data_IF_581937924512
#
_entry.id   IF_581937924512
#
_cell.length_a   1.000
_cell.length_b   1.000
_cell.length_c   1.000
_cell.angle_alpha   90.00
_cell.angle_beta   90.00
_cell.angle_gamma   90.00
#
_symmetry.space_group_name_H-M   'P 1'
#
loop_
_entity.id
_entity.type
_entity.pdbx_description
1 polymer ?
#
# COMPACT_ATOMS: atom_id res chain seq x y z
N UNK A 1 3.85 6.46 7.87
CA UNK A 1 3.10 5.53 7.92
C UNK A 1 3.99 4.81 9.52
N UNK A 2 4.73 3.53 9.13
CA UNK A 2 5.39 3.01 10.49
C UNK A 2 5.41 3.99 11.66
N UNK A 3 5.68 5.49 11.36
CA UNK A 3 5.88 5.72 12.55
C UNK A 3 4.56 6.09 13.53
N UNK A 4 3.59 6.87 12.08
CA UNK A 4 2.46 7.31 12.70
C UNK A 4 1.48 5.97 13.27
N UNK A 5 1.63 4.69 12.39
CA UNK A 5 0.56 3.53 13.76
C UNK A 5 1.47 3.16 14.64
N UNK A 6 2.61 3.48 15.34
CA UNK A 6 3.24 3.21 16.48
C UNK A 6 2.51 4.34 17.48
N UNK A 7 2.66 5.60 16.82
CA UNK A 7 2.08 6.57 17.74
C UNK A 7 0.88 6.41 18.45
N UNK A 8 -0.02 5.49 17.51
CA UNK A 8 -1.34 5.33 17.98
C UNK A 8 -1.21 3.72 19.10
N UNK A 9 -0.15 3.36 19.28
CA UNK A 9 0.31 2.07 19.70
C UNK A 9 0.43 0.67 19.66
N UNK A 10 0.45 1.09 18.11
CA UNK A 10 0.56 -0.67 17.41
C UNK A 10 2.33 -0.99 17.43
N UNK A 11 2.25 -2.05 17.76
CA UNK A 11 3.18 -2.81 17.14
C UNK A 11 4.22 -2.70 16.04
N UNK A 12 5.36 -2.60 15.80
CA UNK A 12 5.67 -2.55 14.12
C UNK A 12 6.72 -3.25 14.32
N UNK A 13 6.50 -4.38 12.96
CA UNK A 13 7.49 -4.98 12.61
C UNK A 13 7.83 -4.25 10.97
N UNK A 14 9.33 -3.82 11.17
CA UNK A 14 9.63 -2.83 9.58
C UNK A 14 10.58 -3.93 9.22
N UNK A 15 9.84 -4.43 7.75
CA UNK A 15 10.88 -5.12 6.73
C UNK A 15 11.28 -4.42 5.32
N UNK A 16 12.58 -4.73 5.74
CA UNK A 16 13.17 -4.25 4.45
C UNK A 16 14.56 -4.75 4.24
N UNK A 17 15.72 -4.38 3.16
CA UNK A 17 16.65 -4.86 2.83
C UNK A 17 17.93 -4.36 3.47
N UNK A 18 18.03 -2.64 3.36
CA UNK A 18 18.56 -1.88 4.25
C UNK A 18 18.42 -2.04 5.82
N UNK A 19 19.38 -2.91 6.65
CA UNK A 19 19.51 -2.80 7.53
C UNK A 19 19.92 -1.67 8.58
N UNK A 20 21.52 -1.31 8.13
CA UNK A 20 22.12 0.03 8.11
C UNK A 20 22.08 0.70 7.61
N UNK A 21 22.32 2.35 7.87
CA UNK A 21 22.82 3.52 7.27
C UNK A 21 23.75 3.67 6.10
N UNK A 22 23.17 4.20 5.15
CA UNK A 22 24.82 3.53 3.81
C UNK A 22 25.39 2.09 3.33
N UNK A 23 24.01 1.27 3.43
CA UNK A 23 24.43 -0.02 3.66
C UNK A 23 23.30 -0.31 1.66
N UNK A 24 22.83 0.43 1.56
CA UNK A 24 21.55 0.97 0.62
C UNK A 24 21.47 2.01 -0.11
N UNK A 25 21.49 1.73 -1.57
CA UNK A 25 21.51 2.63 -3.00
C UNK A 25 20.77 3.93 -2.32
N UNK A 26 19.63 3.94 -0.85
CA UNK A 26 19.28 5.55 -0.58
C UNK A 26 19.52 5.08 0.56
N UNK A 27 19.29 6.94 1.19
CA UNK A 27 19.23 7.04 2.48
C UNK A 27 18.17 6.54 3.26
N UNK A 28 18.40 6.52 4.78
CA UNK A 28 17.50 5.25 4.95
C UNK A 28 17.76 3.84 5.60
N UNK A 29 17.30 3.58 6.72
CA UNK A 29 17.49 2.56 7.01
C UNK A 29 16.73 1.62 8.30
N UNK A 30 16.44 0.28 8.66
CA UNK A 30 15.70 -0.01 9.39
C UNK A 30 15.79 0.19 10.76
N UNK A 31 17.02 0.69 11.35
CA UNK A 31 17.74 0.63 12.54
C UNK A 31 17.61 2.04 12.72
N UNK A 32 17.40 3.09 11.87
CA UNK A 32 16.90 4.28 12.34
C UNK A 32 16.09 4.75 12.25
N UNK A 33 14.34 3.96 11.41
CA UNK A 33 13.32 3.67 11.38
C UNK A 33 12.62 3.39 12.60
N UNK A 34 13.46 2.05 13.45
CA UNK A 34 13.13 1.45 14.46
C UNK A 34 13.50 2.57 15.90
N UNK A 35 14.86 3.31 15.47
CA UNK A 35 15.47 4.12 16.85
C UNK A 35 14.03 5.02 16.31
N UNK A 36 14.04 5.97 15.52
CA UNK A 36 12.85 6.78 15.51
C UNK A 36 11.36 6.57 16.36
N UNK A 37 10.89 4.99 15.82
CA UNK A 37 9.81 4.75 16.71
C UNK A 37 10.02 4.74 18.40
N UNK A 38 11.15 3.94 18.08
CA UNK A 38 11.05 3.69 19.75
C UNK A 38 11.60 5.12 20.33
N UNK A 39 12.45 6.20 20.37
CA UNK A 39 12.29 7.10 20.61
C UNK A 39 11.35 8.22 20.74
N UNK A 40 10.37 7.50 20.02
CA UNK A 40 8.72 8.20 20.23
C UNK A 40 7.50 8.07 21.02
N UNK A 41 8.47 6.28 21.91
CA UNK A 41 7.97 5.71 22.19
C UNK A 41 6.87 4.65 21.78
N UNK A 42 7.37 4.18 20.89
CA UNK A 42 6.14 2.84 20.14
C UNK A 42 7.21 1.99 20.47
N UNK A 43 6.74 0.77 19.95
CA UNK A 43 7.62 -0.54 19.87
C UNK A 43 7.67 -0.83 18.76
N UNK A 44 9.07 -1.02 17.77
CA UNK A 44 9.25 -0.89 16.69
C UNK A 44 10.61 -2.42 16.58
N UNK A 45 10.49 -3.30 15.41
CA UNK A 45 11.70 -4.16 15.85
C UNK A 45 11.65 -4.39 14.18
N UNK A 46 13.05 -4.18 13.40
CA UNK A 46 13.68 -4.75 12.50
C UNK A 46 13.39 -6.13 11.77
N UNK A 47 12.92 -6.30 10.66
CA UNK A 47 13.22 -7.68 10.09
C UNK A 47 13.91 -7.72 8.52
N UNK A 48 15.00 -7.74 8.41
CA UNK A 48 15.93 -7.87 7.38
C UNK A 48 15.19 -9.11 6.13
N UNK A 49 14.97 -8.27 4.87
CA UNK A 49 14.36 -9.31 3.68
C UNK A 49 14.49 -8.55 2.59
N UNK A 50 14.98 -9.52 1.24
CA UNK A 50 14.57 -8.56 0.23
C UNK A 50 13.23 -8.74 -0.24
N UNK A 51 12.25 -8.27 -0.18
CA UNK A 51 11.29 -9.20 -0.94
C UNK A 51 10.65 -8.99 -2.09
N UNK A 52 11.83 -8.11 -3.07
CA UNK A 52 11.70 -8.62 -5.01
C UNK A 52 12.44 -10.02 -5.00
N UNK A 53 13.11 -10.64 -4.01
CA UNK A 53 13.66 -11.70 -4.26
C UNK A 53 12.69 -12.80 -4.36
N UNK A 54 12.25 -13.89 -5.41
CA UNK A 54 11.56 -14.81 -5.07
C UNK A 54 11.98 -16.06 -4.44
N UNK A 55 13.39 -16.22 -4.05
CA UNK A 55 14.06 -16.86 -2.56
C UNK A 55 13.86 -16.67 -2.04
N UNK A 56 12.95 -15.71 -1.50
CA UNK A 56 12.37 -14.94 0.46
C UNK A 56 11.42 -16.05 -0.13
N UNK A 57 10.93 -17.05 1.32
CA UNK A 57 10.19 -17.59 2.10
C UNK A 57 9.16 -16.29 2.52
N UNK A 58 8.39 -15.60 2.10
CA UNK A 58 7.12 -14.60 3.06
C UNK A 58 6.38 -15.45 3.66
N UNK A 59 6.09 -16.29 3.75
CA UNK A 59 4.90 -17.12 4.57
C UNK A 59 6.05 -17.18 6.10
N UNK A 60 7.57 -18.06 5.90
CA UNK A 60 8.07 -18.43 6.79
C UNK A 60 8.43 -16.77 7.85
N UNK A 61 9.32 -15.73 6.74
CA UNK A 61 9.17 -14.39 7.59
C UNK A 61 7.86 -13.97 8.50
N UNK A 62 6.87 -13.80 7.97
CA UNK A 62 5.64 -14.15 8.95
C UNK A 62 5.50 -14.09 10.01
N UNK A 63 5.70 -15.79 10.13
CA UNK A 63 5.69 -16.94 11.18
C UNK A 63 6.76 -16.56 11.81
N UNK A 64 8.40 -16.05 11.63
CA UNK A 64 9.34 -15.43 12.30
C UNK A 64 8.93 -13.94 13.18
N UNK A 65 8.27 -13.39 12.35
CA UNK A 65 7.23 -11.79 12.82
C UNK A 65 6.84 -12.36 14.29
N UNK A 66 5.55 -13.18 13.72
CA UNK A 66 4.64 -13.42 14.65
C UNK A 66 5.51 -13.92 16.23
N UNK A 67 6.18 -14.56 16.09
CA UNK A 67 6.81 -15.55 16.66
C UNK A 67 7.42 -14.37 18.04
N UNK A 68 8.35 -13.36 17.30
CA UNK A 68 9.19 -12.45 18.12
C UNK A 68 8.27 -11.61 18.55
N UNK A 69 7.18 -11.22 18.14
CA UNK A 69 6.11 -10.39 19.15
C UNK A 69 4.88 -10.90 20.05
N UNK A 70 4.89 -12.54 19.63
CA UNK A 70 4.28 -13.67 20.66
C UNK A 70 2.85 -13.44 20.10
N UNK A 71 2.60 -12.83 19.02
CA UNK A 71 1.28 -12.08 18.82
C UNK A 71 0.89 -12.25 16.62
N UNK A 72 0.00 -12.61 16.79
CA UNK A 72 -0.65 -12.70 15.02
C UNK A 72 -0.39 -10.86 14.07
N UNK A 73 -0.15 -11.18 13.10
CA UNK A 73 -0.48 -9.78 12.82
C UNK A 73 -2.00 -8.79 11.99
N UNK A 74 -2.40 -8.13 13.11
CA UNK A 74 -3.73 -7.41 12.41
C UNK A 74 -3.71 -6.81 11.70
N UNK A 75 -2.49 -6.43 11.26
CA UNK A 75 -2.09 -4.97 9.85
C UNK A 75 -1.38 -5.35 9.49
N UNK A 76 -1.33 -5.35 7.76
CA UNK A 76 -0.58 -6.07 6.83
C UNK A 76 -0.54 -4.54 6.25
N UNK A 77 0.59 -4.05 5.75
CA UNK A 77 0.75 -2.98 4.82
C UNK A 77 1.79 -2.88 3.96
N UNK A 78 1.55 -3.70 2.66
CA UNK A 78 2.38 -3.94 1.36
C UNK A 78 2.77 -2.63 0.84
N UNK A 79 3.70 -2.24 1.15
CA UNK A 79 4.38 -0.67 0.40
C UNK A 79 5.72 -1.44 -0.26
N UNK A 80 6.30 -2.14 -0.40
CA UNK A 80 7.68 -2.66 -0.77
C UNK A 80 7.35 -2.88 -2.70
N UNK A 81 7.66 -1.74 -3.03
CA UNK A 81 7.77 -2.03 -4.59
C UNK A 81 8.75 -1.38 -5.19
N UNK A 82 8.99 -1.40 -6.56
CA UNK A 82 9.76 -0.92 -7.20
C UNK A 82 9.33 -0.79 -8.78
N UNK A 83 9.12 0.69 -9.33
CA UNK A 83 9.27 1.04 -10.77
C UNK A 83 10.78 0.94 -11.41
N UNK A 84 11.20 -0.08 -11.43
CA UNK A 84 11.82 -1.10 -12.43
C UNK A 84 11.76 -0.40 -14.05
N UNK A 85 12.76 -0.08 -15.04
CA UNK A 85 12.18 0.04 -16.51
C UNK A 85 11.51 0.76 -16.62
N UNK A 86 11.40 2.00 -16.04
CA UNK A 86 9.84 2.86 -15.80
C UNK A 86 10.07 3.30 -17.50
N UNK A 87 11.03 3.68 -17.62
CA UNK A 87 11.91 4.30 -19.21
C UNK A 87 11.27 3.55 -20.32
N UNK A 88 10.82 2.00 -20.08
CA UNK A 88 11.15 1.18 -20.97
C UNK A 88 9.73 1.33 -21.99
N UNK A 89 9.86 1.67 -23.37
CA UNK A 89 8.34 1.65 -24.03
C UNK A 89 8.32 0.13 -24.33
N UNK A 90 7.05 0.04 -24.49
CA UNK A 90 6.11 -0.90 -24.51
C UNK A 90 7.17 -2.13 -25.58
N UNK A 91 7.23 -1.90 -26.86
CA UNK A 91 8.07 -2.48 -27.86
C UNK A 91 9.11 -2.98 -27.60
N UNK A 92 9.84 -2.53 -26.60
CA UNK A 92 11.00 -2.66 -25.86
C UNK A 92 11.50 -3.96 -24.64
N UNK A 93 10.11 -4.37 -24.29
CA UNK A 93 9.69 -4.59 -22.90
C UNK A 93 10.39 -6.07 -23.71
N UNK A 94 11.18 -6.47 -22.31
CA UNK A 94 11.54 -7.79 -22.14
C UNK A 94 10.76 -8.89 -21.20
N UNK A 95 10.57 -10.31 -21.46
CA UNK A 95 10.21 -11.23 -20.72
C UNK A 95 10.82 -11.31 -19.51
N UNK A 96 11.97 -11.18 -19.17
CA UNK A 96 12.54 -10.74 -17.97
C UNK A 96 12.21 -9.68 -16.80
N UNK A 97 12.01 -8.89 -17.67
CA UNK A 97 11.62 -7.21 -16.82
C UNK A 97 9.98 -7.73 -16.20
N UNK A 98 9.28 -8.46 -17.26
CA UNK A 98 8.63 -8.62 -16.91
C UNK A 98 7.92 -9.59 -15.34
N UNK A 99 8.88 -10.50 -15.90
CA UNK A 99 8.80 -11.55 -14.40
C UNK A 99 9.25 -10.65 -13.31
N UNK A 100 10.63 -10.13 -13.21
CA UNK A 100 11.07 -9.06 -12.32
C UNK A 100 9.69 -8.09 -11.76
N UNK A 101 9.36 -7.54 -12.61
CA UNK A 101 8.45 -6.73 -12.07
C UNK A 101 6.99 -7.23 -11.60
N UNK A 102 6.82 -8.27 -11.59
CA UNK A 102 5.27 -9.03 -11.65
C UNK A 102 5.92 -9.65 -9.64
N UNK A 103 7.54 -10.45 -9.98
CA UNK A 103 7.96 -10.63 -8.65
C UNK A 103 8.32 -9.64 -7.30
N UNK A 104 8.52 -8.65 -7.98
CA UNK A 104 8.68 -7.36 -6.99
C UNK A 104 7.90 -6.42 -6.22
N UNK A 105 6.65 -6.67 -7.23
CA UNK A 105 5.31 -5.71 -6.49
C UNK A 105 4.11 -6.37 -6.33
N UNK A 106 3.93 -7.96 -7.52
CA UNK A 106 2.77 -8.79 -7.41
C UNK A 106 2.67 -9.59 -6.29
N UNK A 107 3.42 -10.35 -6.77
CA UNK A 107 4.40 -11.54 -6.25
C UNK A 107 4.29 -11.31 -4.09
N UNK A 108 5.40 -10.66 -3.72
CA UNK A 108 5.52 -10.39 -2.80
C UNK A 108 4.06 -9.70 -2.16
N UNK A 109 3.38 -8.85 -2.98
CA UNK A 109 2.20 -8.70 -1.77
C UNK A 109 1.47 -9.82 -1.67
N UNK A 110 1.21 -10.31 -3.03
CA UNK A 110 0.00 -11.59 -2.60
C UNK A 110 0.62 -13.03 -1.87
N UNK A 111 1.81 -13.27 -1.47
CA UNK A 111 2.32 -13.90 -0.85
C UNK A 111 1.86 -13.84 0.93
N UNK A 112 2.41 -12.20 0.94
CA UNK A 112 2.16 -11.68 2.45
C UNK A 112 0.67 -11.77 2.83
N UNK A 113 -0.62 -11.28 2.07
CA UNK A 113 -1.36 -11.45 2.32
C UNK A 113 -1.83 -12.96 2.35
N UNK A 114 -1.63 -13.58 1.76
CA UNK A 114 -2.09 -15.07 1.68
C UNK A 114 -1.63 -15.31 3.53
N UNK A 115 -0.37 -15.34 4.03
CA UNK A 115 0.18 -15.71 4.40
C UNK A 115 -0.13 -15.14 6.04
N UNK A 116 -0.70 -13.51 6.20
CA UNK A 116 -1.58 -13.04 7.20
C UNK A 116 -3.07 -13.35 7.78
N UNK A 117 -3.55 -13.88 6.55
CA UNK A 117 -5.12 -13.91 6.63
C UNK A 117 -5.51 -15.36 7.61
N UNK A 118 -4.31 -16.25 7.91
CA UNK A 118 -5.01 -17.22 8.99
C UNK A 118 -4.61 -16.82 10.32
N UNK A 119 -3.88 -15.69 10.92
CA UNK A 119 -3.63 -15.39 11.89
C UNK A 119 -5.13 -14.30 12.14
N UNK A 120 -5.41 -13.21 11.27
CA UNK A 120 -6.09 -12.51 11.10
C UNK A 120 -7.86 -13.23 11.26
N UNK A 121 -7.89 -13.85 10.91
CA UNK A 121 -9.06 -15.13 10.98
C UNK A 121 -9.47 -15.34 12.54
N UNK A 122 -8.21 -16.24 13.23
CA UNK A 122 -7.88 -16.42 14.38
C UNK A 122 -8.21 -15.28 15.73
N UNK A 123 -8.03 -14.35 15.08
CA UNK A 123 -8.23 -12.85 15.46
C UNK A 123 -9.63 -12.57 15.52
N UNK A 124 -10.48 -12.59 14.49
CA UNK A 124 -11.72 -11.92 14.25
C UNK A 124 -11.54 -10.92 13.53
N UNK A 125 -10.74 -10.17 13.23
CA UNK A 125 -10.21 -8.98 12.35
C UNK A 125 -9.18 -8.97 11.48
N UNK A 126 -8.94 -8.28 10.48
CA UNK A 126 -7.65 -7.28 10.08
C UNK A 126 -7.85 -6.25 8.95
N UNK A 127 -6.78 -6.06 8.97
CA UNK A 127 -6.94 -4.98 7.58
C UNK A 127 -5.21 -5.53 6.73
N UNK A 128 -5.82 -5.21 5.76
CA UNK A 128 -4.83 -5.19 4.69
C UNK A 128 -4.69 -3.55 3.60
N UNK A 129 -3.56 -2.93 3.63
CA UNK A 129 -3.49 -1.96 2.76
C UNK A 129 -2.02 -2.19 1.94
N UNK A 130 -2.62 -2.14 0.76
CA UNK A 130 -1.90 -2.08 -0.51
C UNK A 130 -1.22 -1.03 -1.14
N UNK A 131 -0.20 -0.96 -1.28
CA UNK A 131 0.46 0.42 -1.79
C UNK A 131 -0.07 0.41 -3.28
N UNK A 132 -0.82 1.33 -3.91
CA UNK A 132 -0.67 1.25 -5.23
C UNK A 132 -0.39 2.04 -6.32
N UNK A 133 -0.58 3.53 -6.82
CA UNK A 133 -0.39 4.45 -8.03
C UNK A 133 -1.15 4.66 -8.39
N UNK A 134 -0.96 5.98 -8.76
CA UNK A 134 -1.83 6.75 -10.07
C UNK A 134 -1.61 5.95 -11.48
N UNK A 135 -0.41 5.47 -11.43
CA UNK A 135 -0.22 4.73 -12.79
C UNK A 135 -0.65 3.25 -12.91
N UNK A 136 -1.80 2.88 -11.67
CA UNK A 136 -2.42 1.61 -12.16
C UNK A 136 -4.05 1.86 -12.70
N UNK A 137 -4.40 3.17 -12.66
CA UNK A 137 -5.23 4.06 -13.92
C UNK A 137 -5.39 3.55 -15.24
N UNK A 138 -6.38 3.57 -16.06
CA UNK A 138 -6.27 3.48 -17.43
C UNK A 138 -6.33 4.76 -18.20
N UNK A 139 -5.09 4.53 -19.10
CA UNK A 139 -5.15 5.84 -20.09
C UNK A 139 -6.08 5.93 -21.20
N UNK A 140 -6.53 7.09 -20.88
CA UNK A 140 -7.66 7.27 -22.18
C UNK A 140 -7.24 8.30 -22.87
N UNK A 141 -7.69 8.19 -24.36
CA UNK A 141 -7.31 8.80 -25.40
C UNK A 141 -8.00 8.36 -26.81
N UNK A 142 -8.23 8.64 -28.12
CA UNK A 142 -7.04 10.21 -28.27
C UNK A 142 -7.97 11.58 -27.63
N UNK A 143 -7.63 12.70 -27.88
CA UNK A 143 -5.65 12.88 -28.05
C UNK A 143 -5.50 12.45 -26.06
N UNK A 144 -4.49 11.66 -26.52
CA UNK A 144 -3.66 10.87 -25.25
C UNK A 144 -2.88 12.23 -24.74
N UNK A 145 -3.04 12.94 -23.35
CA UNK A 145 -1.89 13.61 -22.83
C UNK A 145 -0.69 13.58 -23.20
N UNK A 146 0.34 14.47 -23.74
CA UNK A 146 1.67 14.69 -23.45
C UNK A 146 1.93 14.33 -22.40
N UNK A 147 2.48 12.66 -22.31
CA UNK A 147 2.90 12.38 -21.21
C UNK A 147 4.62 12.24 -21.19
N UNK A 148 5.17 12.86 -19.98
CA UNK A 148 6.47 12.34 -19.98
C UNK A 148 7.04 11.25 -19.16
N UNK A 149 5.97 10.24 -19.26
CA UNK A 149 6.45 9.19 -19.13
C UNK A 149 5.77 7.53 -20.29
N UNK A 150 6.34 8.15 -21.07
CA UNK A 150 5.96 6.68 -21.99
C UNK A 150 6.93 6.17 -21.29
N UNK A 151 6.17 4.59 -21.25
CA UNK A 151 6.93 3.12 -20.92
C UNK A 151 6.59 2.57 -19.48
N UNK A 152 5.63 3.58 -18.45
CA UNK A 152 5.09 2.88 -17.56
C UNK A 152 4.44 1.82 -17.11
N UNK A 153 4.31 0.61 -18.46
CA UNK A 153 3.27 -0.16 -18.61
C UNK A 153 3.74 -1.23 -17.84
N UNK A 154 4.91 -1.78 -17.58
CA UNK A 154 4.88 -2.76 -16.26
C UNK A 154 4.52 -2.25 -15.28
N UNK A 155 4.95 -1.34 -14.40
CA UNK A 155 4.52 -0.80 -13.46
C UNK A 155 2.98 -0.45 -12.97
N UNK A 156 2.46 0.44 -13.96
CA UNK A 156 1.29 0.40 -14.16
C UNK A 156 0.33 -0.61 -14.04
N UNK A 157 0.82 -1.42 -14.82
CA UNK A 157 0.31 -3.02 -14.90
C UNK A 157 0.32 -3.72 -13.32
N UNK A 158 1.67 -3.83 -13.01
CA UNK A 158 1.66 -4.19 -11.83
C UNK A 158 0.54 -3.87 -10.94
N UNK A 159 0.99 -2.50 -10.68
CA UNK A 159 -0.53 -1.69 -9.50
C UNK A 159 -1.75 -1.63 -9.92
N UNK A 160 -2.33 -1.66 -11.13
CA UNK A 160 -3.72 -2.26 -11.51
C UNK A 160 -3.49 -3.83 -11.20
N UNK A 161 -2.90 -4.56 -11.12
CA UNK A 161 -3.16 -6.01 -10.75
C UNK A 161 -3.63 -5.76 -9.31
N UNK A 162 -2.67 -5.08 -8.49
CA UNK A 162 -2.63 -5.11 -6.79
C UNK A 162 -4.42 -4.82 -6.61
N UNK A 163 -4.58 -3.67 -7.74
CA UNK A 163 -5.72 -3.09 -7.11
C UNK A 163 -6.90 -3.32 -7.63
N UNK A 164 -6.94 -4.29 -8.62
CA UNK A 164 -7.76 -5.76 -9.14
C UNK A 164 -8.07 -6.66 -7.84
N UNK A 165 -6.77 -7.40 -7.62
CA UNK A 165 -6.76 -8.01 -6.86
C UNK A 165 -6.90 -7.86 -5.17
N UNK A 166 -6.59 -6.82 -4.38
CA UNK A 166 -7.20 -6.26 -3.44
C UNK A 166 -8.68 -5.78 -3.53
N UNK A 167 -9.65 -5.78 -4.44
CA UNK A 167 -11.11 -5.77 -4.38
C UNK A 167 -11.40 -6.60 -4.41
N UNK A 168 -11.26 -7.87 -4.92
CA UNK A 168 -11.18 -9.43 -5.13
C UNK A 168 -11.11 -9.94 -3.79
N UNK A 169 -10.00 -9.32 -3.21
CA UNK A 169 -10.18 -10.28 -1.65
C UNK A 169 -10.28 -9.49 -0.67
N UNK A 170 -10.95 -8.12 -0.92
CA UNK A 170 -11.98 -7.81 -0.25
C UNK A 170 -13.23 -8.31 -0.33
N UNK A 171 -13.69 -8.83 -1.35
CA UNK A 171 -15.15 -9.59 -1.63
C UNK A 171 -14.94 -11.05 -0.89
N UNK A 172 -13.88 -11.46 -0.99
CA UNK A 172 -14.32 -12.73 -0.53
C UNK A 172 -13.48 -12.97 1.07
N UNK A 173 -13.26 -11.83 1.47
CA UNK A 173 -12.83 -12.00 3.11
C UNK A 173 -13.81 -11.09 4.06
N UNK A 174 -14.70 -10.48 3.31
CA UNK A 174 -16.12 -9.90 4.11
C UNK A 174 -16.33 -10.37 5.27
N UNK A 175 -16.78 -11.86 5.49
CA UNK A 175 -17.47 -12.29 6.23
C UNK A 175 -16.45 -13.00 6.98
N UNK A 176 -14.98 -12.57 7.08
CA UNK A 176 -14.03 -13.16 7.18
C UNK A 176 -13.65 -11.56 8.58
N UNK A 177 -14.51 -10.25 8.48
CA UNK A 177 -13.73 -9.12 8.74
C UNK A 177 -12.69 -8.62 8.82
N UNK A 178 -12.30 -9.22 7.05
CA UNK A 178 -10.67 -8.65 7.16
C UNK A 178 -10.93 -7.46 5.81
N UNK A 179 -10.56 -5.77 6.15
CA UNK A 179 -10.59 -5.53 5.59
C UNK A 179 -9.23 -5.43 4.32
N UNK A 180 -10.07 -5.33 2.87
CA UNK A 180 -8.77 -5.17 1.99
C UNK A 180 -9.13 -3.78 1.35
N UNK A 181 -7.89 -2.84 1.58
CA UNK A 181 -8.02 -1.37 0.82
C UNK A 181 -6.57 -1.77 0.03
N UNK A 182 -6.68 -0.54 -1.37
CA UNK A 182 -5.57 -0.18 -1.98
C UNK A 182 -5.86 1.50 -1.47
N UNK A 183 -4.32 1.94 -1.59
CA UNK A 183 -3.77 3.47 -1.47
C UNK A 183 -3.19 4.09 -2.11
N UNK A 184 -3.28 5.11 -3.03
CA UNK A 184 -2.36 5.36 -3.96
C UNK A 184 -2.02 7.29 -3.16
N UNK A 185 -0.91 7.86 -3.85
CA UNK A 185 -0.67 9.14 -3.17
C UNK A 185 -1.88 10.18 -4.07
N UNK A 186 -2.35 11.45 -4.11
CA UNK A 186 -3.30 12.05 -5.13
C UNK A 186 -2.43 12.84 -5.54
N UNK A 187 -1.13 13.37 -5.45
CA UNK A 187 0.27 14.01 -5.77
C UNK A 187 1.11 13.08 -5.91
N UNK A 188 2.37 13.73 -6.15
CA UNK A 188 3.71 13.13 -5.58
C UNK A 188 3.97 13.40 -4.33
N UNK A 189 4.50 12.19 -3.61
CA UNK A 189 4.97 12.91 -2.41
C UNK A 189 6.28 13.08 -1.77
N UNK A 190 6.43 13.73 -1.58
CA UNK A 190 7.37 14.35 -0.63
C UNK A 190 8.77 13.11 -0.05
N UNK A 191 9.06 12.12 -0.48
CA UNK A 191 10.19 11.66 0.02
C UNK A 191 11.31 11.80 -0.97
N UNK A 192 12.54 11.69 -0.32
CA UNK A 192 13.48 11.60 -1.04
C UNK A 192 13.66 11.35 -2.28
N UNK A 193 13.32 10.15 -2.01
CA UNK A 193 13.66 9.28 -3.95
C UNK A 193 12.63 9.94 -5.03
N UNK A 194 11.14 10.54 -4.78
CA UNK A 194 10.28 11.41 -5.50
C UNK A 194 10.79 12.63 -5.60
N UNK A 195 11.27 13.39 -4.60
CA UNK A 195 11.60 14.72 -5.07
C UNK A 195 12.92 14.65 -5.79
N UNK A 196 13.45 13.68 -5.92
CA UNK A 196 15.02 14.25 -6.49
C UNK A 196 14.38 13.43 -8.07
N UNK A 197 13.49 12.84 -8.10
CA UNK A 197 13.18 12.17 -9.76
C UNK A 197 12.51 13.34 -10.89
N UNK A 198 12.05 14.18 -9.77
CA UNK A 198 10.66 15.28 -10.76
C UNK A 198 11.14 16.43 -9.90
N UNK A 199 12.07 17.50 -9.69
CA UNK A 199 11.66 18.46 -9.29
C UNK A 199 10.69 19.62 -9.65
N UNK A 200 10.40 20.05 -8.70
CA UNK A 200 9.15 21.32 -9.08
C UNK A 200 7.47 20.75 -9.07
N UNK A 201 7.37 19.25 -8.82
CA UNK A 201 6.04 18.88 -9.71
C UNK A 201 5.43 18.63 -7.92
N UNK A 202 4.05 19.57 -8.28
CA UNK A 202 3.62 19.49 -6.71
C UNK A 202 3.23 17.98 -6.38
N UNK A 203 3.50 18.35 -4.37
CA UNK A 203 3.93 17.70 -4.12
C UNK A 203 2.68 17.13 -2.76
N UNK A 204 2.22 16.39 -2.22
CA UNK A 204 1.81 16.26 -0.70
C UNK A 204 2.96 15.70 -0.09
N UNK A 205 2.82 16.21 1.43
CA UNK A 205 3.69 15.92 2.68
C UNK A 205 3.35 13.99 3.13
N UNK A 206 4.14 13.28 3.54
CA UNK A 206 4.12 12.00 3.81
C UNK A 206 3.45 11.41 5.19
N UNK A 207 3.02 12.56 5.60
CA UNK A 207 1.79 12.60 7.12
C UNK A 207 0.33 12.22 6.03
N UNK A 208 0.11 12.85 4.88
CA UNK A 208 -0.95 12.53 4.06
C UNK A 208 -1.57 11.18 3.77
N UNK A 209 0.14 10.28 3.64
CA UNK A 209 -0.38 9.05 3.13
C UNK A 209 -0.34 8.04 4.64
N UNK A 210 0.45 8.56 5.34
CA UNK A 210 0.47 8.16 6.69
C UNK A 210 -1.00 8.14 7.59
N UNK A 211 -2.08 8.84 7.07
CA UNK A 211 -2.88 9.21 8.10
C UNK A 211 -3.94 8.51 6.89
N UNK A 212 -4.17 8.57 6.35
CA UNK A 212 -5.23 7.35 5.34
C UNK A 212 -4.85 6.49 5.34
N UNK A 213 -3.87 5.84 5.36
CA UNK A 213 -3.19 4.73 5.93
C UNK A 213 -3.56 4.06 6.85
N UNK A 214 -3.10 4.87 8.20
CA UNK A 214 -4.02 4.81 9.57
C UNK A 214 -5.10 4.28 9.30
N UNK A 215 -6.21 5.69 8.33
CA UNK A 215 -7.53 5.11 8.48
C UNK A 215 -8.14 4.10 8.27
N UNK A 216 -7.81 3.64 7.19
CA UNK A 216 -7.72 2.25 5.84
C UNK A 216 -7.16 0.95 7.24
N UNK A 217 -6.46 1.24 8.26
CA UNK A 217 -6.32 0.13 9.22
C UNK A 217 -6.78 0.18 10.63
N UNK A 218 -7.66 1.46 10.75
CA UNK A 218 -8.23 1.10 12.12
C UNK A 218 -10.17 1.47 11.93
N UNK A 219 -10.59 1.76 10.78
CA UNK A 219 -11.77 1.82 10.51
C UNK A 219 -11.92 0.70 10.60
N UNK A 220 -13.73 0.46 10.85
CA UNK A 220 -14.31 -0.73 11.03
C UNK A 220 -14.37 -1.24 9.35
N UNK A 221 -13.94 -3.17 9.35
CA UNK A 221 -13.81 -3.91 8.17
C UNK A 221 -15.38 -3.79 8.10
N UNK A 222 -16.52 -3.92 8.21
CA UNK A 222 -17.56 -3.78 8.00
C UNK A 222 -18.00 -3.03 6.78
N UNK A 223 -17.41 -1.78 7.04
CA UNK A 223 -17.62 -0.37 6.47
C UNK A 223 -16.87 0.14 5.76
N UNK A 224 -15.58 -0.12 5.62
CA UNK A 224 -14.85 0.70 5.13
C UNK A 224 -13.83 -0.86 4.54
N UNK A 225 -13.50 -1.66 3.47
CA UNK A 225 -12.98 -2.71 2.58
C UNK A 225 -13.53 -2.12 1.24
N UNK A 226 -12.72 -2.79 0.16
CA UNK A 226 -12.61 -3.42 -1.06
C UNK A 226 -12.30 -1.39 -1.64
N UNK A 227 -12.05 -0.77 -1.31
CA UNK A 227 -11.38 0.54 -1.74
C UNK A 227 -10.00 0.54 -2.59
N UNK A 228 -10.45 1.16 -3.15
CA UNK A 228 -9.26 1.99 -4.36
C UNK A 228 -8.87 3.21 -4.09
N UNK A 229 -8.74 3.68 -3.35
CA UNK A 229 -8.39 4.99 -2.39
C UNK A 229 -7.42 5.95 -3.14
N UNK A 230 -7.33 7.39 -2.63
CA UNK A 230 -6.49 8.06 -3.03
C UNK A 230 -6.06 8.92 -1.75
N UNK A 231 -5.06 9.00 -1.33
CA UNK A 231 -5.07 9.72 0.01
C UNK A 231 -5.58 11.08 0.03
N UNK A 232 -5.85 12.11 -0.43
CA UNK A 232 -6.38 13.38 -0.20
C UNK A 232 -7.75 13.45 0.07
N UNK A 233 -8.33 12.58 -1.23
CA UNK A 233 -9.81 12.69 -1.28
C UNK A 233 -10.35 11.60 -0.21
N UNK A 234 -9.62 10.89 0.27
CA UNK A 234 -10.29 9.69 1.70
C UNK A 234 -10.08 10.67 2.75
N UNK A 235 -8.81 11.23 3.05
CA UNK A 235 -8.89 12.37 3.87
C UNK A 235 -10.46 13.06 4.28
N UNK A 236 -10.48 13.62 3.13
CA UNK A 236 -11.73 14.89 3.18
C UNK A 236 -13.01 14.19 2.97
N UNK A 237 -13.33 12.88 2.85
CA UNK A 237 -14.22 11.86 2.68
C UNK A 237 -14.89 12.07 4.14
N UNK A 238 -13.79 11.23 4.62
CA UNK A 238 -13.96 10.81 6.55
C UNK A 238 -13.54 12.16 7.58
N UNK A 239 -13.19 13.76 6.94
CA UNK A 239 -12.70 14.57 7.33
C UNK A 239 -11.78 14.67 8.53
N UNK A 240 -10.86 13.61 7.91
CA UNK A 240 -9.85 13.67 8.68
C UNK A 240 -8.41 14.28 9.19
N UNK A 241 -8.34 14.50 10.61
CA UNK A 241 -7.06 15.66 10.25
C UNK A 241 -5.82 14.69 9.79
N UNK A 242 -5.36 15.68 9.43
CA UNK A 242 -3.63 15.45 8.94
C UNK A 242 -2.47 16.12 10.38
N UNK A 243 -2.20 14.94 10.87
CA UNK A 243 -0.96 14.64 11.66
C UNK A 243 0.62 14.86 11.52
N UNK A 244 1.38 15.51 12.14
CA UNK A 244 2.45 15.01 12.07
C UNK A 244 2.90 13.05 12.55
N UNK A 245 3.52 12.60 11.97
CA UNK A 245 4.23 11.19 11.99
C UNK A 245 4.23 10.92 13.13
N UNK A 246 4.60 11.64 14.88
CA UNK A 246 4.41 11.35 16.19
C UNK A 246 3.31 11.69 16.36
N UNK A 247 2.04 11.87 15.95
CA UNK A 247 0.85 12.07 15.61
C UNK A 247 0.48 13.50 17.11
N UNK A 248 1.35 14.08 17.28
CA UNK A 248 1.32 15.37 18.68
C UNK A 248 0.37 16.22 17.41
N UNK A 249 1.13 17.14 16.54
CA UNK A 249 1.03 18.16 15.92
C UNK A 249 0.25 18.15 14.62
N UNK A 250 -0.76 18.69 14.35
CA UNK A 250 -0.81 19.32 13.26
C UNK A 250 -0.07 19.49 12.12
N UNK A 251 -0.48 19.07 10.71
CA UNK A 251 0.04 19.86 9.74
C UNK A 251 -0.42 20.54 9.10
N UNK A 252 0.51 21.97 8.96
CA UNK A 252 -0.47 23.34 8.11
C UNK A 252 -0.62 23.07 7.17
N UNK A 253 -1.46 23.88 6.24
CA UNK A 253 -2.19 23.56 5.02
C UNK A 253 -2.55 22.37 4.11
N UNK A 254 -2.81 21.11 5.18
CA UNK A 254 -3.26 20.21 4.55
C UNK A 254 -4.30 19.48 5.62
N UNK A 255 -4.82 20.17 6.22
CA UNK A 255 -6.31 19.34 6.74
C UNK A 255 -7.71 19.23 5.62
N UNK A 256 -8.36 18.72 6.08
CA UNK A 256 -9.89 18.44 4.83
C UNK A 256 -9.73 19.87 4.49
N UNK A 257 -10.30 20.84 5.34
CA UNK A 257 -10.71 22.03 4.74
C UNK A 257 -9.81 22.76 3.95
N UNK A 258 -8.44 22.24 3.47
CA UNK A 258 -7.74 22.94 3.09
C UNK A 258 -7.37 22.29 1.45
N UNK A 259 -8.14 20.79 1.82
CA UNK A 259 -7.46 20.39 0.36
C UNK A 259 -8.48 20.46 -0.95
N UNK A 260 -8.03 21.21 -2.05
CA UNK A 260 -8.75 21.21 -2.78
C UNK A 260 -9.16 20.17 -3.72
N UNK A 261 -10.24 19.81 -3.43
CA UNK A 261 -10.94 18.65 -4.82
C UNK A 261 -11.07 18.78 -6.35
N UNK A 262 -11.12 20.22 -6.55
CA UNK A 262 -10.82 20.62 -8.07
C UNK A 262 -9.29 19.36 -8.79
N UNK A 263 -8.33 19.43 -7.98
CA UNK A 263 -7.41 18.39 -7.90
C UNK A 263 -7.38 16.83 -7.72
N UNK A 264 -8.31 16.79 -7.41
CA UNK A 264 -8.54 15.27 -7.43
C UNK A 264 -8.58 14.18 -8.71
N UNK A 265 -8.21 13.11 -8.52
CA UNK A 265 -8.02 11.85 -9.58
C UNK A 265 -9.31 11.45 -10.24
N UNK A 266 -9.63 11.60 -11.35
CA UNK A 266 -10.75 11.08 -11.91
C UNK A 266 -11.15 9.15 -11.58
N UNK A 267 -12.24 8.91 -11.07
CA UNK A 267 -12.32 8.25 -10.35
C UNK A 267 -11.82 7.05 -11.11
N UNK A 268 -11.28 6.40 -10.74
CA UNK A 268 -11.08 4.51 -11.19
C UNK A 268 -12.37 3.97 -11.39
N UNK A 269 -12.11 3.52 -12.51
CA UNK A 269 -13.49 2.28 -13.28
C UNK A 269 -14.16 1.67 -12.01
N UNK A 270 -15.05 1.99 -11.82
CA UNK A 270 -16.05 1.31 -10.53
C UNK A 270 -16.83 0.84 -11.52
N UNK A 271 -16.67 -0.80 -11.69
CA UNK A 271 -17.79 -1.39 -11.78
C UNK A 271 -18.75 -1.61 -11.08
N UNK A 272 -19.89 -1.45 -11.41
CA UNK A 272 -21.11 -1.56 -10.10
C UNK A 272 -21.45 -3.20 -9.73
N UNK A 273 -21.40 -3.16 -8.60
CA UNK A 273 -22.13 -4.76 -8.05
C UNK A 273 -22.48 -5.55 -9.22
N UNK A 274 -22.38 -7.00 -9.84
CA UNK A 274 -22.85 -7.75 -10.69
C UNK A 274 -24.26 -8.32 -9.07
N UNK A 275 -25.26 -8.07 -9.77
CA UNK A 275 -26.48 -8.85 -9.06
C UNK A 275 -25.80 -10.39 -8.04
N UNK A 276 -26.50 -10.07 -7.50
CA UNK A 276 -25.94 -11.48 -6.54
C UNK A 276 -26.24 -12.99 -7.09
N UNK A 277 -25.07 -13.62 -7.38
CA UNK A 277 -25.09 -15.09 -8.19
C UNK A 277 -25.91 -16.23 -7.57
N UNK A 278 -26.92 -16.30 -8.24
CA UNK A 278 -28.01 -17.52 -8.00
C UNK A 278 -27.27 -18.16 -7.05
N UNK A 279 -28.60 -18.57 -5.93
CA UNK A 279 -27.85 -19.50 -4.73
C UNK A 279 -27.19 -20.93 -5.13
N UNK A 280 -27.86 -21.22 -6.08
CA UNK A 280 -27.01 -22.88 -7.01
C UNK A 280 -26.25 -22.58 -7.24
N UNK A 281 -25.06 -21.10 -7.32
CA UNK A 281 -23.94 -21.24 -7.78
C UNK A 281 -22.69 -21.15 -6.55
N UNK A 282 -23.86 -20.75 -4.96
CA UNK A 282 -23.24 -20.79 -4.00
C UNK A 282 -22.49 -21.78 -3.22
N UNK A 283 -23.70 -22.84 -3.47
CA UNK A 283 -23.57 -24.04 -3.11
C UNK A 283 -22.75 -24.84 -4.03
N UNK A 284 -22.16 -24.92 -4.99
CA UNK A 284 -21.35 -25.91 -5.85
C UNK A 284 -20.34 -26.50 -5.50
N UNK A 285 -20.80 -27.76 -5.04
CA UNK A 285 -19.88 -29.16 -4.93
C UNK A 285 -20.51 -29.21 -6.64
N UNK A 286 -19.21 -29.97 -7.25
CA UNK A 286 -19.96 -30.76 -8.89
C UNK A 286 -20.25 -31.41 -8.21
N UNK A 287 -21.31 -32.06 -8.95
CA UNK A 287 -21.58 -33.19 -9.76
C UNK A 287 -20.33 -34.14 -10.33
#
# INVERSE_FOLDING_TARGET
MARRLASEGIAVAAVSRTLRPGQGAYEGSLEETVALINADGGDARAFVADLGRKEIDRPALVAQIEDAFGATADILINNAAAARRYETLFPDMRREWFEDSVETNVWNTWDLMKAVIPGMRRNGAGWIVNLSSRQAGPRVGPPFAPHPLAGSVLYGGTKAFIDRMSTGAAMELYDDHIAVNTLAPNRGVATAHASAAVPGWPSEPEETMAEAALLLCTEDPAKVTGRVAYSLPLLKEFNRPVRTLDGRDLVEGWQPDDIDEAAFLPHYIRFNPPPPLPEAFRTGAPE
#
